data_IF_996674343855
#
_entry.id   IF_996674343855
#
_cell.length_a   1.000
_cell.length_b   1.000
_cell.length_c   1.000
_cell.angle_alpha   90.00
_cell.angle_beta   90.00
_cell.angle_gamma   90.00
#
_symmetry.space_group_name_H-M   'P 1'
#
loop_
_entity.id
_entity.type
_entity.pdbx_description
1 polymer ?
#
# COMPACT_ATOMS: atom_id res chain seq x y z
N UNK A 1 27.20 17.86 -2.95
CA UNK A 1 25.75 17.51 -3.60
C UNK A 1 24.81 16.62 -3.13
N UNK A 2 24.77 16.27 -2.09
CA UNK A 2 23.81 15.17 -1.55
C UNK A 2 22.55 15.44 -1.56
N UNK A 3 21.76 16.25 -1.87
CA UNK A 3 20.07 16.78 -1.23
C UNK A 3 19.28 16.48 -2.13
N UNK A 4 19.98 16.09 -3.25
CA UNK A 4 19.01 16.04 -4.61
C UNK A 4 18.18 14.29 -4.28
N UNK A 5 19.63 13.32 -4.30
CA UNK A 5 19.03 12.55 -4.32
C UNK A 5 18.25 11.46 -2.60
N UNK A 6 18.60 12.60 -1.30
CA UNK A 6 17.93 12.57 -0.45
C UNK A 6 16.57 12.68 -0.42
N UNK A 7 16.54 14.24 -0.88
CA UNK A 7 14.52 14.21 -1.46
C UNK A 7 14.36 13.75 -2.29
N UNK A 8 14.72 12.83 -3.35
CA UNK A 8 14.61 11.53 -4.13
C UNK A 8 13.75 10.35 -3.38
N UNK A 9 14.61 10.23 -2.00
CA UNK A 9 14.27 9.16 -1.22
C UNK A 9 13.16 9.36 -0.56
N UNK A 10 13.19 10.44 0.02
CA UNK A 10 12.13 10.94 1.29
C UNK A 10 10.66 11.14 0.32
N UNK A 11 10.79 11.48 -0.79
CA UNK A 11 9.70 11.56 -1.47
C UNK A 11 9.23 10.40 -2.21
N UNK A 12 9.76 9.48 -2.73
CA UNK A 12 10.19 8.24 -2.76
C UNK A 12 9.55 7.52 -1.92
N UNK A 13 9.65 7.48 -0.54
CA UNK A 13 8.99 6.96 0.97
C UNK A 13 8.04 7.47 0.68
N UNK A 14 7.60 8.73 0.63
CA UNK A 14 6.29 9.12 1.13
C UNK A 14 5.30 8.61 0.04
N UNK A 15 5.40 8.45 -0.86
CA UNK A 15 4.83 8.03 -2.15
C UNK A 15 4.40 6.55 -1.70
N UNK A 16 5.23 5.95 -1.31
CA UNK A 16 5.10 4.21 -1.38
C UNK A 16 4.31 4.51 0.11
N UNK A 17 4.83 5.04 1.49
CA UNK A 17 3.92 5.31 2.29
C UNK A 17 2.06 5.17 2.02
N UNK A 18 2.45 6.36 1.26
CA UNK A 18 0.88 6.93 0.83
C UNK A 18 0.20 5.92 0.11
N UNK A 19 0.46 5.21 -0.96
CA UNK A 19 0.54 3.84 -1.41
C UNK A 19 -0.04 2.96 -1.01
N UNK A 20 0.73 2.18 -0.14
CA UNK A 20 0.22 1.43 1.43
C UNK A 20 -0.63 1.61 1.83
N UNK A 21 -1.20 2.82 2.00
CA UNK A 21 -2.51 3.62 2.83
C UNK A 21 -3.53 3.24 2.75
N UNK A 22 -3.43 4.23 0.81
CA UNK A 22 -4.62 3.91 -0.16
C UNK A 22 -5.12 2.64 -0.27
N UNK A 23 -3.88 1.41 -0.62
CA UNK A 23 -4.39 0.37 -0.45
C UNK A 23 -5.21 -0.58 0.73
N UNK A 24 -4.65 -0.27 1.78
CA UNK A 24 -5.19 -0.56 3.12
C UNK A 24 -6.40 0.01 3.17
N UNK A 25 -6.90 1.25 2.47
CA UNK A 25 -8.24 1.95 3.43
C UNK A 25 -9.23 1.01 1.82
N UNK A 26 -8.65 0.91 0.54
CA UNK A 26 -9.43 0.44 -0.04
C UNK A 26 -9.92 -1.38 0.39
N UNK A 27 -9.00 -1.74 0.83
CA UNK A 27 -9.28 -3.29 1.28
C UNK A 27 -9.87 -3.39 2.33
N UNK A 28 -9.65 -2.28 3.22
CA UNK A 28 -10.61 -2.03 4.70
C UNK A 28 -11.87 -1.79 4.50
N UNK A 29 -12.22 -1.37 2.78
CA UNK A 29 -13.83 -1.03 3.19
C UNK A 29 -14.84 -2.15 2.42
N UNK A 30 -14.01 -3.35 1.66
CA UNK A 30 -14.61 -4.46 1.24
C UNK A 30 -13.75 -5.45 1.41
N UNK A 31 -14.27 -6.70 2.09
CA UNK A 31 -13.55 -7.82 2.34
C UNK A 31 -12.72 -8.29 1.74
N UNK A 32 -13.19 -8.50 0.55
CA UNK A 32 -12.62 -9.16 -0.85
C UNK A 32 -12.58 -8.53 -2.21
N UNK A 33 -11.24 -7.85 -2.16
CA UNK A 33 -11.19 -7.39 -3.26
C UNK A 33 -10.44 -7.99 -4.82
N UNK A 34 -10.87 -8.59 -5.72
CA UNK A 34 -10.27 -8.81 -6.69
C UNK A 34 -9.38 -7.46 -7.60
N UNK A 35 -8.00 -7.98 -7.96
CA UNK A 35 -7.20 -7.10 -8.31
C UNK A 35 -7.48 -6.41 -9.56
N UNK A 36 -8.43 -6.41 -10.06
CA UNK A 36 -9.20 -5.79 -11.01
C UNK A 36 -9.76 -4.55 -10.60
N UNK A 37 -10.86 -4.99 -9.53
CA UNK A 37 -11.39 -3.78 -8.46
C UNK A 37 -9.80 -2.44 -7.94
N UNK A 38 -9.16 -3.23 -7.28
CA UNK A 38 -8.33 -2.53 -6.41
C UNK A 38 -7.24 -1.85 -7.51
N UNK A 39 -6.96 -2.13 -8.45
CA UNK A 39 -6.73 -1.58 -9.67
C UNK A 39 -7.53 0.16 -10.24
N UNK A 40 -8.66 -0.49 -10.05
CA UNK A 40 -9.73 0.66 -10.77
C UNK A 40 -9.66 1.50 -9.34
N UNK A 41 -10.40 1.38 -8.39
CA UNK A 41 -10.16 1.90 -6.99
C UNK A 41 -8.63 3.45 -6.72
N UNK A 42 -7.69 2.69 -7.06
CA UNK A 42 -6.47 3.45 -6.92
C UNK A 42 -6.27 4.32 -7.87
N UNK A 43 -6.50 3.90 -8.96
CA UNK A 43 -6.82 5.01 -10.41
C UNK A 43 -7.68 6.19 -10.20
N UNK A 44 -9.02 5.57 -9.12
CA UNK A 44 -10.08 7.26 -9.24
C UNK A 44 -9.36 7.68 -7.73
N UNK A 45 -8.28 7.41 -7.13
CA UNK A 45 -7.81 8.12 -5.85
C UNK A 45 -6.36 9.11 -6.85
N UNK A 46 -6.09 8.62 -8.54
CA UNK A 46 -4.92 9.62 -8.67
C UNK A 46 -3.63 8.99 -8.96
N UNK A 47 -3.73 7.36 -8.83
CA UNK A 47 -2.59 6.71 -9.28
C UNK A 47 -2.31 6.07 -10.18
N UNK A 48 -1.18 6.19 -10.93
CA UNK A 48 -1.04 6.38 -12.44
C UNK A 48 -1.03 4.85 -12.74
N UNK A 49 -1.21 3.94 -14.09
CA UNK A 49 -1.34 2.76 -14.10
C UNK A 49 0.07 1.87 -14.44
N UNK A 50 0.79 2.84 -14.64
CA UNK A 50 2.42 2.18 -13.99
C UNK A 50 3.16 2.00 -12.84
N UNK A 51 2.32 2.61 -12.01
CA UNK A 51 2.98 2.44 -10.81
C UNK A 51 2.01 1.24 -9.99
N UNK A 52 0.80 1.08 -10.34
CA UNK A 52 -0.57 -0.23 -9.81
C UNK A 52 -0.16 -1.45 -10.70
N UNK A 53 0.90 -1.64 -11.39
CA UNK A 53 1.19 -2.99 -11.50
C UNK A 53 0.98 -4.12 -10.47
N UNK A 54 0.27 -5.18 -11.33
CA UNK A 54 -0.06 -6.17 -10.53
C UNK A 54 1.06 -6.99 -9.58
N UNK A 55 2.03 -6.80 -10.16
CA UNK A 55 3.07 -7.55 -8.79
C UNK A 55 3.26 -6.36 -7.63
N UNK A 56 3.18 -5.38 -8.26
CA UNK A 56 3.83 -4.35 -6.91
C UNK A 56 2.25 -4.33 -5.87
N UNK A 57 0.85 -4.30 -6.60
CA UNK A 57 -0.16 -4.34 -5.76
C UNK A 57 -0.19 -5.59 -4.82
N UNK A 58 0.26 -6.52 -5.24
CA UNK A 58 0.44 -8.31 -4.58
C UNK A 58 1.04 -8.43 -3.27
N UNK A 59 2.45 -7.46 -3.91
CA UNK A 59 3.16 -7.38 -2.87
C UNK A 59 2.88 -6.89 -1.92
N UNK A 60 1.85 -5.42 -2.18
CA UNK A 60 1.68 -4.82 -1.05
C UNK A 60 0.53 -5.59 -0.19
N UNK A 61 -0.40 -6.12 -0.87
CA UNK A 61 -1.77 -6.86 -0.67
C UNK A 61 -1.06 -7.88 0.82
N UNK A 62 0.27 -8.98 0.73
CA UNK A 62 0.66 -9.82 1.22
C UNK A 62 1.44 -8.47 2.38
N UNK A 63 1.88 -7.77 2.32
CA UNK A 63 2.86 -7.45 3.38
C UNK A 63 0.93 -6.56 4.32
N UNK A 64 0.36 -6.17 4.05
CA UNK A 64 -0.85 -5.73 4.89
C UNK A 64 -1.45 -7.06 5.23
N UNK A 65 -1.62 -8.11 4.94
CA UNK A 65 -2.13 -9.32 5.33
C UNK A 65 -1.06 -9.93 6.48
N UNK A 66 0.02 -9.49 6.27
CA UNK A 66 1.16 -10.15 7.44
C UNK A 66 0.95 -9.32 8.60
N UNK A 67 1.40 -7.69 8.58
CA UNK A 67 1.32 -7.06 9.21
C UNK A 67 -0.13 -7.27 10.34
N UNK A 68 -1.47 -7.22 9.78
CA UNK A 68 -2.69 -7.54 9.92
C UNK A 68 -2.58 -8.78 10.87
N UNK A 69 -1.72 -9.83 10.42
CA UNK A 69 -1.70 -11.09 11.18
C UNK A 69 -0.92 -10.82 12.77
N UNK A 70 0.36 -10.15 12.42
CA UNK A 70 1.30 -9.56 13.48
C UNK A 70 0.27 -8.80 14.54
N UNK A 71 -0.39 -8.50 14.36
CA UNK A 71 -1.46 -7.24 14.74
C UNK A 71 -2.54 -8.40 15.72
N UNK A 72 -2.84 -9.27 15.30
CA UNK A 72 -3.79 -10.22 15.92
C UNK A 72 -3.10 -11.53 16.72
N UNK A 73 -1.56 -11.65 16.69
CA UNK A 73 -0.95 -12.31 17.49
C UNK A 73 0.12 -11.39 18.47
N UNK A 74 -0.35 -10.38 18.81
CA UNK A 74 -0.50 -9.02 20.14
C UNK A 74 -1.12 -9.63 21.01
N UNK A 75 -0.83 -10.23 21.85
CA UNK A 75 -1.84 -10.56 23.10
C UNK A 75 -1.84 -8.85 23.81
N UNK A 76 -3.32 -8.06 24.04
CA UNK A 76 -3.46 -6.85 24.38
C UNK A 76 -2.80 -7.81 25.93
N UNK A 77 -1.93 -7.43 26.51
CA UNK A 77 -1.48 -7.38 27.82
C UNK A 77 -2.30 -6.66 28.61
N UNK A 78 -2.69 -7.76 29.84
CA UNK A 78 -3.51 -8.33 30.80
C UNK A 78 -3.59 -6.66 31.57
#
# INVERSE_FOLDING_TARGET
>A
MISTRLVDRDMISLEINRLIKDVSNVIGQERHFESTGLKEALTRLGWEDHILDYRTLELICLFLEDERDIDIYRPTGT
#
